data_IF_675553840252
#
_entry.id   IF_675553840252
#
_cell.length_a   1.000
_cell.length_b   1.000
_cell.length_c   1.000
_cell.angle_alpha   90.00
_cell.angle_beta   90.00
_cell.angle_gamma   90.00
#
_symmetry.space_group_name_H-M   'P 1'
#
loop_
_entity.id
_entity.type
_entity.pdbx_description
1 polymer ?
#
# COMPACT_ATOMS: atom_id res chain seq x y z
N UNK A 1 -10.56 -2.56 -4.63
CA UNK A 1 -11.54 -2.09 -4.26
C UNK A 1 -12.19 -3.31 -3.15
N UNK A 2 -12.81 -2.78 -1.74
CA UNK A 2 -14.05 -3.32 -1.18
C UNK A 2 -14.69 -2.38 -0.77
N UNK A 3 -16.02 -3.77 -1.85
CA UNK A 3 -17.24 -3.69 -1.67
C UNK A 3 -18.12 -4.15 -0.39
N UNK A 4 -18.34 -3.24 0.48
CA UNK A 4 -19.31 -3.47 1.69
C UNK A 4 -20.88 -2.52 1.73
N UNK A 5 -21.84 -3.38 1.69
CA UNK A 5 -23.42 -3.01 1.64
C UNK A 5 -23.69 -4.14 2.17
N UNK A 6 -25.20 -4.08 1.94
CA UNK A 6 -26.62 -4.34 2.55
C UNK A 6 -26.27 -5.88 2.56
N UNK A 7 -26.26 -6.72 3.40
CA UNK A 7 -25.88 -8.25 3.12
C UNK A 7 -27.28 -9.12 2.66
N UNK A 8 -26.65 -9.41 0.91
CA UNK A 8 -27.85 -9.95 0.29
C UNK A 8 -28.27 -11.80 1.14
N UNK A 9 -28.04 -12.16 1.77
CA UNK A 9 -27.87 -13.47 2.48
C UNK A 9 -28.55 -13.94 3.45
N UNK A 10 -29.11 -12.36 4.16
CA UNK A 10 -29.79 -12.67 6.19
C UNK A 10 -31.16 -11.94 5.58
N UNK A 11 -31.91 -12.03 6.81
CA UNK A 11 -33.15 -11.32 6.65
C UNK A 11 -32.80 -10.19 6.89
N UNK A 12 -33.61 -9.33 5.89
CA UNK A 12 -33.77 -7.94 5.65
C UNK A 12 -33.95 -7.02 6.93
N UNK A 13 -33.00 -7.10 7.90
CA UNK A 13 -33.39 -6.34 8.84
C UNK A 13 -32.15 -5.42 9.50
N UNK A 14 -31.51 -4.72 10.14
CA UNK A 14 -30.45 -4.28 10.47
C UNK A 14 -29.28 -5.03 11.29
N UNK A 15 -29.76 -6.02 11.88
CA UNK A 15 -28.71 -7.18 11.96
C UNK A 15 -28.22 -7.80 11.21
N UNK A 16 -29.00 -8.26 10.25
CA UNK A 16 -28.68 -8.97 8.82
C UNK A 16 -27.85 -8.59 7.91
N UNK A 17 -28.60 -7.15 7.54
CA UNK A 17 -28.09 -6.13 6.80
C UNK A 17 -26.22 -5.61 7.06
N UNK A 18 -26.31 -5.72 8.52
CA UNK A 18 -24.78 -5.31 8.68
C UNK A 18 -24.24 -6.71 9.42
N UNK A 19 -24.78 -7.60 8.90
CA UNK A 19 -23.43 -9.12 8.84
C UNK A 19 -23.76 -9.65 10.36
N UNK A 20 -24.43 -9.66 11.22
CA UNK A 20 -24.98 -9.86 11.74
C UNK A 20 -23.91 -9.16 13.39
N UNK A 21 -23.36 -8.47 12.78
CA UNK A 21 -22.03 -7.69 13.16
C UNK A 21 -22.43 -6.14 13.92
N UNK A 22 -22.53 -6.18 15.33
CA UNK A 22 -22.31 -4.97 15.75
C UNK A 22 -21.44 -3.75 15.48
N UNK A 23 -21.50 -2.21 15.17
CA UNK A 23 -20.69 -1.27 15.06
C UNK A 23 -19.36 -1.31 14.91
N UNK A 24 -19.29 -2.02 15.91
CA UNK A 24 -17.52 -2.16 16.66
C UNK A 24 -16.86 -3.09 16.04
N UNK A 25 -17.49 -4.81 15.29
CA UNK A 25 -16.73 -5.98 14.99
C UNK A 25 -16.98 -5.27 13.74
N UNK A 26 -17.76 -4.93 12.57
CA UNK A 26 -17.61 -4.64 11.65
C UNK A 26 -16.82 -3.36 11.18
N UNK A 27 -16.63 -2.27 12.06
CA UNK A 27 -15.34 -1.55 11.60
C UNK A 27 -13.88 -2.25 11.98
N UNK A 28 -13.90 -3.22 13.24
CA UNK A 28 -12.75 -3.48 13.17
C UNK A 28 -12.21 -4.77 12.06
N UNK A 29 -13.48 -5.35 11.51
CA UNK A 29 -13.04 -6.13 10.71
C UNK A 29 -12.88 -5.24 8.93
N UNK A 30 -13.41 -3.97 8.51
CA UNK A 30 -12.95 -3.58 7.76
C UNK A 30 -12.03 -2.67 8.27
N UNK A 31 -11.01 -2.45 9.09
CA UNK A 31 -9.79 -1.66 9.44
C UNK A 31 -9.03 -2.90 9.04
N UNK A 32 -9.06 -3.96 9.85
CA UNK A 32 -8.74 -5.21 9.50
C UNK A 32 -7.82 -5.27 7.96
N UNK A 33 -9.08 -5.32 7.47
CA UNK A 33 -9.02 -5.86 5.38
C UNK A 33 -8.49 -4.82 5.07
N UNK A 34 -8.34 -3.50 5.29
CA UNK A 34 -7.98 -1.83 4.32
C UNK A 34 -6.42 -2.12 4.68
N UNK A 35 -6.04 -2.21 5.87
CA UNK A 35 -4.78 -2.39 6.32
C UNK A 35 -4.18 -3.88 5.93
N UNK A 36 -4.31 -4.80 5.43
CA UNK A 36 -3.81 -6.03 5.27
C UNK A 36 -3.63 -5.77 3.38
N UNK A 37 -4.35 -4.90 3.16
CA UNK A 37 -4.57 -4.35 1.57
C UNK A 37 -3.43 -3.72 1.57
N UNK A 38 -3.56 -3.00 2.22
CA UNK A 38 -2.37 -1.43 1.98
C UNK A 38 -1.15 -2.14 2.17
N UNK A 39 -0.79 -3.20 3.35
CA UNK A 39 0.33 -3.84 3.49
C UNK A 39 0.95 -5.32 2.38
N UNK A 40 -0.16 -5.48 1.67
CA UNK A 40 0.36 -6.06 0.63
C UNK A 40 0.47 -5.34 -0.72
N UNK A 41 -0.48 -4.13 -0.93
CA UNK A 41 -0.21 -3.53 -2.09
C UNK A 41 0.60 -1.99 -2.12
N UNK A 42 0.87 -1.70 -0.90
CA UNK A 42 1.40 -0.20 -0.66
C UNK A 42 0.41 0.98 -1.29
N UNK A 43 -0.70 0.58 -1.39
CA UNK A 43 -2.58 1.34 -1.46
C UNK A 43 -3.29 0.87 -0.71
N UNK A 44 -3.97 1.63 -0.18
CA UNK A 44 -5.27 2.01 0.47
C UNK A 44 -6.33 1.58 -0.61
N UNK A 45 -7.25 0.61 -0.20
CA UNK A 45 -8.21 0.08 -1.05
C UNK A 45 -9.18 1.38 -1.12
N UNK A 46 -9.71 1.10 -2.28
CA UNK A 46 -11.05 2.34 -2.62
C UNK A 46 -12.34 1.52 -1.27
N UNK A 47 -12.92 1.90 -0.74
CA UNK A 47 -14.33 1.36 -0.22
C UNK A 47 -15.40 1.72 -0.84
N UNK A 48 -16.13 1.00 -1.27
CA UNK A 48 -17.51 1.29 -2.36
C UNK A 48 -18.61 1.01 -0.78
N UNK A 49 -19.68 1.90 -0.64
CA UNK A 49 -21.01 1.48 0.09
C UNK A 49 -22.28 2.24 -0.03
N UNK A 50 -23.15 2.55 0.48
CA UNK A 50 -24.36 3.26 0.63
C UNK A 50 -24.04 3.67 1.83
N UNK A 51 -24.91 5.29 1.58
CA UNK A 51 -25.19 6.00 2.93
C UNK A 51 -26.00 5.00 4.01
N UNK A 52 -27.26 4.52 4.16
CA UNK A 52 -27.89 3.97 4.83
C UNK A 52 -26.87 2.90 5.31
N UNK A 53 -26.23 2.21 5.01
CA UNK A 53 -25.27 1.03 5.22
C UNK A 53 -24.20 1.23 5.87
N UNK A 54 -23.14 2.78 5.42
CA UNK A 54 -22.67 3.21 6.10
C UNK A 54 -22.83 3.91 7.71
N UNK A 55 -24.20 4.71 7.96
CA UNK A 55 -23.79 5.12 8.86
C UNK A 55 -24.82 4.40 9.94
N UNK A 56 -25.46 3.38 9.43
CA UNK A 56 -26.05 2.43 10.59
C UNK A 56 -24.70 1.34 11.20
N UNK A 57 -24.77 0.30 10.41
CA UNK A 57 -23.46 -0.67 9.73
C UNK A 57 -22.49 -0.55 11.12
N UNK A 58 -21.83 0.90 10.58
CA UNK A 58 -20.26 1.15 10.89
C UNK A 58 -20.21 2.24 12.15
N UNK A 59 -21.73 2.71 12.44
CA UNK A 59 -21.67 4.28 13.57
C UNK A 59 -21.29 5.22 12.89
N UNK A 60 -21.14 5.33 11.42
CA UNK A 60 -20.45 6.32 11.15
C UNK A 60 -18.95 6.92 11.66
N UNK A 61 -18.14 5.70 11.61
CA UNK A 61 -17.00 5.50 12.06
C UNK A 61 -16.07 6.24 10.99
N UNK A 62 -15.04 7.67 12.38
CA UNK A 62 -13.96 8.51 11.20
C UNK A 62 -13.21 8.25 11.08
N UNK A 63 -12.53 6.77 11.15
CA UNK A 63 -11.14 6.35 11.75
C UNK A 63 -10.89 5.43 9.68
N UNK A 64 -11.33 5.85 8.90
CA UNK A 64 -11.55 5.66 7.47
C UNK A 64 -10.29 6.50 6.40
N UNK A 65 -9.93 7.65 6.78
CA UNK A 65 -9.34 8.60 6.14
C UNK A 65 -8.40 8.66 5.01
N UNK A 66 -8.13 7.45 4.90
CA UNK A 66 -7.08 6.65 4.24
C UNK A 66 -7.40 6.44 2.97
N UNK A 67 -8.67 5.46 3.10
CA UNK A 67 -8.95 5.20 2.24
C UNK A 67 -10.38 5.83 1.46
N UNK A 68 -10.21 5.78 -0.05
CA UNK A 68 -10.82 6.64 -1.03
C UNK A 68 -12.53 6.08 -1.22
N UNK A 69 -13.24 6.94 -1.28
CA UNK A 69 -14.83 7.01 -1.30
C UNK A 69 -15.56 6.52 -2.51
N UNK A 70 -16.03 5.38 -2.91
CA UNK A 70 -17.02 4.85 -3.70
C UNK A 70 -18.14 5.11 -3.46
N UNK A 71 -19.12 6.15 -3.48
CA UNK A 71 -20.77 5.89 -2.58
C UNK A 71 -21.73 5.65 -3.94
N UNK A 72 -22.95 4.75 -3.59
CA UNK A 72 -23.34 4.68 -4.30
C UNK A 72 -24.67 5.63 -4.26
N UNK A 73 -25.67 6.33 -4.78
CA UNK A 73 -27.10 7.13 -5.14
C UNK A 73 -26.92 7.97 -4.15
N UNK A 74 -27.08 8.35 -3.29
CA UNK A 74 -27.29 9.65 -2.93
C UNK A 74 -25.90 10.10 -2.49
N UNK A 75 -25.24 11.19 -2.53
CA UNK A 75 -24.29 11.32 -1.88
C UNK A 75 -24.22 12.07 -0.61
N UNK A 76 -24.00 11.54 0.79
CA UNK A 76 -23.72 12.58 1.93
C UNK A 76 -22.46 12.15 2.37
N UNK A 77 -21.88 13.35 2.78
CA UNK A 77 -20.58 12.55 3.33
C UNK A 77 -20.56 12.24 4.29
N UNK A 78 -20.04 11.24 4.71
CA UNK A 78 -19.68 10.43 5.97
C UNK A 78 -18.72 10.83 7.03
N UNK A 79 -18.24 10.81 8.84
CA UNK A 79 -17.45 11.39 9.11
C UNK A 79 -15.85 11.50 8.86
N UNK A 80 -15.38 10.06 7.45
CA UNK A 80 -14.54 9.94 7.58
C UNK A 80 -13.69 10.22 5.95
N UNK A 81 -15.07 11.25 5.40
CA UNK A 81 -14.58 11.97 4.42
C UNK A 81 -15.31 13.04 4.19
N UNK A 82 -14.07 14.16 3.45
CA UNK A 82 -14.64 15.24 2.76
C UNK A 82 -15.14 15.57 1.47
N UNK A 83 -14.97 14.46 1.01
CA UNK A 83 -15.45 14.60 -0.25
C UNK A 83 -14.97 12.41 -1.05
N UNK A 84 -16.31 12.56 -2.24
CA UNK A 84 -16.02 11.33 -2.55
C UNK A 84 -14.55 11.38 -3.47
N UNK A 85 -14.68 10.21 -4.00
CA UNK A 85 -13.44 9.65 -5.07
C UNK A 85 -14.36 9.09 -6.36
N UNK A 86 -15.03 8.05 -6.18
CA UNK A 86 -15.98 7.92 -6.90
C UNK A 86 -17.45 8.09 -6.87
N UNK A 87 -18.36 8.11 -7.41
CA UNK A 87 -19.86 8.19 -7.67
C UNK A 87 -20.33 6.80 -8.57
N UNK A 88 -21.47 6.12 -7.79
CA UNK A 88 -22.43 5.17 -8.73
C UNK A 88 -23.59 5.75 -8.72
N UNK A 89 -23.73 6.46 -9.98
CA UNK A 89 -25.15 6.78 -10.23
C UNK A 89 -26.42 6.79 -10.86
N UNK A 90 -26.15 5.16 -10.99
CA UNK A 90 -27.02 4.67 -11.39
C UNK A 90 -26.86 2.25 -11.57
N UNK A 91 -27.70 2.17 -11.69
CA UNK A 91 -27.28 0.87 -11.49
C UNK A 91 -27.44 -0.10 -13.14
N UNK A 92 -27.68 0.92 -14.08
CA UNK A 92 -27.93 0.66 -15.71
C UNK A 92 -27.56 1.26 -16.52
N UNK A 93 -27.11 1.61 -18.08
CA UNK A 93 -27.31 2.33 -18.25
C UNK A 93 -26.40 2.76 -20.08
N UNK A 94 -26.19 3.47 -20.44
CA UNK A 94 -25.87 3.35 -21.73
C UNK A 94 -24.54 2.58 -21.68
N UNK A 95 -23.86 2.44 -20.48
CA UNK A 95 -22.36 1.54 -20.85
C UNK A 95 -23.08 -0.01 -19.74
N UNK A 96 -22.44 -1.08 -20.15
CA UNK A 96 -22.98 -2.44 -19.46
C UNK A 96 -22.71 -1.88 -18.02
N UNK A 97 -23.53 -2.66 -17.11
CA UNK A 97 -23.46 -3.06 -15.64
C UNK A 97 -23.77 -1.42 -15.13
N UNK A 98 -22.98 -0.85 -13.89
CA UNK A 98 -23.36 0.10 -13.14
C UNK A 98 -22.76 1.21 -14.15
N UNK A 99 -22.81 2.46 -13.16
CA UNK A 99 -22.99 4.19 -13.86
C UNK A 99 -21.96 4.71 -12.88
N UNK A 100 -20.53 4.92 -13.42
CA UNK A 100 -19.84 5.43 -12.19
C UNK A 100 -19.17 6.64 -13.08
N UNK A 101 -18.62 7.78 -12.05
CA UNK A 101 -18.51 9.02 -12.32
C UNK A 101 -17.19 9.25 -11.56
N UNK A 102 -15.80 9.24 -11.87
CA UNK A 102 -14.71 9.92 -11.22
C UNK A 102 -14.63 11.23 -10.56
N UNK A 103 -14.39 11.40 -9.74
CA UNK A 103 -14.36 13.04 -9.32
C UNK A 103 -12.66 13.36 -9.37
N UNK A 104 -12.81 13.68 -10.53
CA UNK A 104 -11.41 14.82 -10.93
C UNK A 104 -11.13 14.68 -12.74
N UNK A 105 -10.22 14.94 -13.03
CA UNK A 105 -9.63 14.86 -14.12
C UNK A 105 -8.96 13.42 -14.52
N UNK A 106 -8.62 13.28 -15.81
CA UNK A 106 -8.05 12.12 -16.08
C UNK A 106 -6.73 12.27 -15.52
N UNK A 107 -6.12 13.54 -15.79
CA UNK A 107 -4.76 12.77 -14.68
C UNK A 107 -5.01 12.09 -13.32
N UNK A 108 -5.96 13.21 -12.94
CA UNK A 108 -5.98 12.56 -11.55
C UNK A 108 -6.29 11.58 -11.36
N UNK A 109 -7.21 10.41 -12.41
CA UNK A 109 -7.61 9.16 -12.26
C UNK A 109 -6.38 8.38 -12.82
N UNK A 110 -5.02 8.87 -13.63
CA UNK A 110 -3.93 8.37 -13.56
C UNK A 110 -3.34 8.17 -12.33
N UNK A 111 -3.41 8.95 -11.80
CA UNK A 111 -2.45 9.40 -10.71
C UNK A 111 -2.85 8.67 -9.69
N UNK A 112 -4.16 8.42 -9.29
CA UNK A 112 -4.76 7.34 -8.58
C UNK A 112 -4.88 5.52 -9.02
N UNK A 113 -4.93 5.33 -10.19
CA UNK A 113 -4.58 4.06 -10.93
C UNK A 113 -3.17 3.71 -10.64
N UNK A 114 -2.01 4.77 -10.60
CA UNK A 114 -0.73 4.31 -10.36
C UNK A 114 -0.25 4.69 -9.04
N UNK A 115 -0.93 5.31 -8.11
CA UNK A 115 -0.46 5.39 -7.02
C UNK A 115 0.65 7.08 -6.68
N UNK A 116 0.37 7.46 -5.55
CA UNK A 116 1.75 8.08 -5.12
C UNK A 116 2.71 8.60 -4.49
N UNK A 117 2.08 6.95 -3.22
CA UNK A 117 3.35 6.81 -2.80
C UNK A 117 4.69 6.56 -4.01
N UNK A 118 5.61 6.74 -3.73
CA UNK A 118 6.96 5.90 -4.07
C UNK A 118 7.12 4.92 -3.44
N UNK A 119 7.15 3.81 -4.26
CA UNK A 119 7.92 2.36 -4.00
C UNK A 119 8.98 2.44 -2.33
N UNK A 120 8.60 1.93 -1.70
CA UNK A 120 9.40 2.02 -0.67
C UNK A 120 11.05 1.35 -1.19
N UNK A 121 10.82 0.75 -1.69
CA UNK A 121 12.39 0.13 -1.83
C UNK A 121 13.15 0.95 -2.29
N UNK A 122 12.35 1.62 -3.98
CA UNK A 122 12.27 2.45 -4.71
C UNK A 122 13.28 3.49 -4.37
N UNK A 123 12.46 4.48 -3.33
CA UNK A 123 12.76 5.19 -2.87
C UNK A 123 14.07 4.81 -1.84
N UNK A 124 14.28 4.34 -0.85
CA UNK A 124 15.19 3.80 -0.38
C UNK A 124 16.48 3.67 -1.19
N UNK A 125 16.81 2.83 -2.16
CA UNK A 125 17.68 2.49 -3.16
C UNK A 125 17.77 4.32 -4.12
N UNK A 126 17.09 5.14 -4.31
CA UNK A 126 17.60 6.54 -4.98
C UNK A 126 17.96 6.81 -4.16
N UNK A 127 17.45 7.06 -2.77
CA UNK A 127 18.58 7.38 -1.25
C UNK A 127 19.72 7.26 -1.03
N UNK A 128 20.07 5.73 -1.41
CA UNK A 128 21.38 5.75 -1.41
C UNK A 128 22.11 5.81 -2.51
N UNK A 129 21.32 6.52 -3.79
CA UNK A 129 22.55 6.59 -5.23
C UNK A 129 21.96 6.25 -6.48
N UNK A 130 21.12 5.22 -6.24
CA UNK A 130 20.51 4.09 -7.25
C UNK A 130 21.65 3.15 -7.76
N UNK A 131 21.81 3.16 -8.94
CA UNK A 131 22.87 2.54 -9.28
C UNK A 131 24.53 2.10 -9.16
N UNK A 132 24.95 3.54 -9.03
CA UNK A 132 26.16 4.30 -8.34
C UNK A 132 26.50 3.75 -6.79
N UNK A 133 25.07 3.66 -6.06
CA UNK A 133 25.53 2.92 -4.65
C UNK A 133 25.83 1.69 -4.69
N UNK A 134 26.24 1.51 -3.30
CA UNK A 134 26.76 -0.44 -2.95
C UNK A 134 25.85 -1.03 -3.85
N UNK A 135 24.51 -0.82 -3.42
CA UNK A 135 24.37 -2.32 -4.35
C UNK A 135 23.79 -2.58 -5.55
N UNK A 136 24.13 -1.57 -6.55
CA UNK A 136 24.82 -1.63 -7.99
C UNK A 136 23.20 -1.68 -8.22
N UNK A 137 23.27 -2.08 -9.86
CA UNK A 137 21.99 -2.48 -10.29
C UNK A 137 20.79 -3.30 -10.17
N UNK A 138 19.76 -2.91 -10.34
CA UNK A 138 18.56 -4.20 -9.83
C UNK A 138 18.94 -5.01 -10.75
N UNK A 139 18.68 -6.73 -10.14
CA UNK A 139 18.95 -7.73 -11.45
C UNK A 139 17.66 -8.71 -11.22
N UNK A 140 16.21 -7.92 -11.16
CA UNK A 140 15.41 -8.60 -11.36
C UNK A 140 14.29 -7.71 -10.95
N UNK A 141 13.06 -8.37 -10.76
CA UNK A 141 11.45 -7.88 -10.08
C UNK A 141 11.57 -7.78 -8.93
N UNK A 142 10.64 -7.04 -8.29
CA UNK A 142 10.27 -6.84 -6.87
C UNK A 142 9.76 -8.60 -6.58
N UNK A 143 9.79 -8.97 -5.53
CA UNK A 143 9.19 -10.22 -4.60
C UNK A 143 8.79 -10.04 -3.40
N UNK A 144 7.86 -10.86 -2.96
CA UNK A 144 7.25 -11.40 -1.39
C UNK A 144 8.59 -11.41 -0.39
N UNK A 145 8.15 -10.77 0.06
CA UNK A 145 9.47 -11.39 1.71
C UNK A 145 8.83 -11.17 2.69
N UNK A 146 9.07 -11.98 3.94
CA UNK A 146 8.28 -12.00 5.44
C UNK A 146 8.49 -10.65 5.65
N UNK A 147 6.80 -10.40 5.68
CA UNK A 147 6.34 -9.11 6.13
C UNK A 147 6.40 -7.48 5.33
N UNK A 148 6.60 -7.99 4.19
CA UNK A 148 6.63 -7.36 3.11
C UNK A 148 7.04 -7.47 1.31
N UNK A 149 7.80 -6.85 0.93
CA UNK A 149 8.41 -7.16 -0.64
C UNK A 149 10.00 -6.66 -0.25
N UNK A 150 10.49 -7.49 -1.16
CA UNK A 150 11.99 -7.52 -1.86
C UNK A 150 12.50 -7.57 -3.16
N UNK A 151 13.51 -6.36 -3.14
CA UNK A 151 13.81 -6.26 -4.92
C UNK A 151 15.52 -6.81 -4.68
N UNK A 152 16.22 -7.90 -5.70
CA UNK A 152 17.29 -8.08 -5.37
C UNK A 152 18.31 -6.82 -6.36
N UNK A 153 19.61 -6.64 -5.97
CA UNK A 153 20.58 -5.79 -6.99
C UNK A 153 21.38 -6.73 -6.84
N UNK A 154 22.82 -6.20 -7.86
CA UNK A 154 23.80 -6.75 -7.92
C UNK A 154 24.81 -7.28 -6.75
N UNK A 155 24.59 -6.46 -5.83
CA UNK A 155 25.66 -7.33 -4.53
C UNK A 155 24.47 -6.69 -3.43
N UNK A 156 23.22 -6.70 -3.21
CA UNK A 156 22.34 -7.06 -2.24
C UNK A 156 21.18 -6.86 -2.59
N UNK A 157 20.29 -6.77 -1.26
CA UNK A 157 18.91 -7.02 -1.41
C UNK A 157 18.08 -6.04 -0.46
N UNK A 158 17.18 -4.86 -1.03
CA UNK A 158 16.47 -4.05 -0.53
C UNK A 158 15.42 -4.88 0.61
N UNK A 159 15.03 -4.88 1.42
CA UNK A 159 13.44 -5.81 1.75
C UNK A 159 12.77 -4.31 2.61
N UNK A 160 11.66 -4.15 1.90
CA UNK A 160 10.50 -3.33 3.27
C UNK A 160 9.41 -4.07 3.52
N UNK A 161 9.50 -4.34 5.07
CA UNK A 161 8.67 -4.58 5.91
C UNK A 161 7.53 -3.59 5.96
N UNK A 162 6.11 -4.25 5.90
CA UNK A 162 5.49 -2.97 6.41
C UNK A 162 4.60 -2.79 7.48
N UNK A 163 4.61 -3.83 8.38
CA UNK A 163 4.35 -3.62 9.92
C UNK A 163 5.10 -2.57 10.58
N UNK A 164 6.26 -2.81 10.65
CA UNK A 164 7.11 -1.46 11.01
C UNK A 164 7.84 -0.42 9.86
N UNK A 165 7.23 -0.66 8.88
CA UNK A 165 7.64 0.38 7.63
C UNK A 165 9.21 0.49 7.87
N UNK A 166 9.91 -0.86 7.82
CA UNK A 166 11.63 -1.00 8.37
C UNK A 166 11.83 -1.24 6.88
N UNK A 167 12.57 -0.35 6.12
CA UNK A 167 13.57 -0.58 5.42
C UNK A 167 15.02 -1.56 5.78
N UNK A 168 15.21 -2.49 5.27
CA UNK A 168 16.27 -3.52 5.50
C UNK A 168 17.46 -3.59 4.47
N UNK A 169 18.76 -2.83 4.29
CA UNK A 169 19.64 -3.58 3.20
C UNK A 169 20.32 -4.29 3.49
N UNK A 170 20.53 -5.66 3.73
CA UNK A 170 21.66 -6.71 4.42
C UNK A 170 22.55 -6.84 3.51
N UNK A 171 23.86 -5.84 3.00
CA UNK A 171 24.93 -6.07 3.06
C UNK A 171 25.62 -4.82 3.00
N UNK A 172 25.84 -4.32 4.60
CA UNK A 172 27.06 -3.52 5.47
C UNK A 172 28.35 -3.59 5.00
N UNK A 173 28.91 -5.20 4.60
CA UNK A 173 29.93 -5.70 5.70
C UNK A 173 31.08 -5.95 4.77
N UNK A 174 30.60 -5.68 2.99
CA UNK A 174 32.12 -5.93 2.23
C UNK A 174 32.92 -4.97 1.62
N UNK A 175 33.94 -4.21 1.99
CA UNK A 175 34.46 -3.37 1.39
C UNK A 175 34.04 -2.75 0.79
N UNK A 176 34.21 -1.17 1.03
CA UNK A 176 34.48 -0.40 -0.05
C UNK A 176 35.52 -0.79 -1.03
N UNK A 177 35.64 -0.88 -2.43
CA UNK A 177 36.80 -1.00 -3.11
C UNK A 177 37.17 -0.15 -3.84
N UNK A 178 37.59 1.14 -3.08
CA UNK A 178 38.19 1.87 -3.89
C UNK A 178 39.29 1.61 -5.02
N UNK A 179 38.88 2.32 -6.07
CA UNK A 179 39.60 1.81 -6.97
C UNK A 179 41.39 2.18 -6.61
N UNK A 180 42.26 0.95 -6.87
CA UNK A 180 43.69 1.38 -6.22
C UNK A 180 44.46 2.58 -7.54
N UNK A 181 44.19 3.69 -7.34
CA UNK A 181 45.15 4.53 -8.14
C UNK A 181 46.37 5.06 -6.51
N UNK A 182 47.85 5.15 -6.83
CA UNK A 182 48.55 5.48 -6.09
C UNK A 182 48.57 5.26 -4.57
N UNK A 183 49.84 3.90 -4.50
CA UNK A 183 50.61 4.01 -3.21
C UNK A 183 51.91 3.39 -3.93
N UNK A 184 52.79 3.90 -4.07
CA UNK A 184 54.30 3.82 -4.20
C UNK A 184 54.93 2.94 -2.98
N UNK A 185 55.81 1.80 -3.10
CA UNK A 185 57.30 1.14 -2.69
C UNK A 185 56.86 1.08 -0.88
N UNK A 186 57.28 0.51 -0.75
CA UNK A 186 58.29 -0.11 0.37
C UNK A 186 57.76 -1.88 0.99
N UNK A 187 58.82 -2.14 1.36
CA UNK A 187 59.12 -3.43 0.73
C UNK A 187 58.96 -4.68 2.82
N UNK A 188 58.70 -5.79 2.11
CA UNK A 188 58.82 -7.02 2.99
C UNK A 188 58.67 -7.09 4.68
N UNK A 189 57.85 -7.65 5.11
CA UNK A 189 58.33 -9.13 5.84
C UNK A 189 56.53 -9.63 6.99
N UNK A 190 56.51 -10.69 6.89
CA UNK A 190 55.55 -11.82 7.55
C UNK A 190 56.97 -12.37 8.48
N UNK A 191 56.55 -13.04 9.79
CA UNK A 191 55.30 -13.53 10.35
C UNK A 191 54.88 -13.49 11.31
N UNK A 192 54.32 -14.36 11.92
CA UNK A 192 52.99 -14.85 12.42
C UNK A 192 52.18 -15.30 13.70
N UNK A 193 50.89 -15.32 13.73
CA UNK A 193 49.94 -15.75 14.69
C UNK A 193 50.18 -16.62 15.88
N UNK A 194 49.69 -16.03 17.36
CA UNK A 194 49.62 -16.95 18.32
C UNK A 194 47.87 -17.52 18.45
N UNK A 195 47.90 -18.50 18.91
CA UNK A 195 46.48 -20.05 19.44
C UNK A 195 45.51 -19.31 19.77
#
# INVERSE_FOLDING_TARGET
MLDIEYNPYSTADWAGWCYNMTPAQITAWITDFTATINDHTNRWPVIYTTNGWWHHCTGNNPNFTNDPLWIASTITMHASWTDYTFAQTATSGTFPGDQDVFNGTLTDLQALATGTEPDKITEHYNALGGPASYLGTATGNRYPAVGGWAQNYQYGAVMFAHSDRQILSPNAGRAAHRPPAERARSSSTTPPWPS
#
